data_IF_244460272348
#
_entry.id   IF_244460272348
#
_cell.length_a   1.000
_cell.length_b   1.000
_cell.length_c   1.000
_cell.angle_alpha   90.00
_cell.angle_beta   90.00
_cell.angle_gamma   90.00
#
_symmetry.space_group_name_H-M   'P 1'
#
loop_
_entity.id
_entity.type
_entity.pdbx_description
1 polymer ?
#
# COMPACT_ATOMS: atom_id res chain seq x y z
N UNK A 1 3.21 14.97 11.95
CA UNK A 1 3.96 13.87 11.13
C UNK A 1 3.05 11.93 11.98
N UNK A 2 2.48 12.31 12.75
CA UNK A 2 1.89 11.17 13.57
C UNK A 2 0.88 10.11 12.34
N UNK A 3 0.13 11.75 11.91
CA UNK A 3 -1.00 10.99 10.67
C UNK A 3 -0.95 10.84 9.43
N UNK A 4 0.78 11.26 9.08
CA UNK A 4 1.43 11.14 7.75
C UNK A 4 0.37 12.61 7.00
N UNK A 5 -0.17 13.60 7.50
CA UNK A 5 -0.64 14.87 6.74
C UNK A 5 -0.23 15.47 5.73
N UNK A 6 1.40 15.90 5.75
CA UNK A 6 2.19 16.41 5.02
C UNK A 6 1.76 17.96 5.17
N UNK A 7 0.97 18.40 6.29
CA UNK A 7 0.83 19.74 6.61
C UNK A 7 1.92 20.60 7.23
N UNK A 8 2.76 21.40 6.92
CA UNK A 8 3.44 22.04 8.13
C UNK A 8 3.44 23.18 8.24
N UNK A 9 3.48 23.91 9.18
CA UNK A 9 3.03 25.61 9.15
C UNK A 9 4.35 26.70 8.72
N UNK A 10 5.42 26.44 8.18
CA UNK A 10 6.12 27.15 7.15
C UNK A 10 5.73 26.54 5.97
N UNK A 11 5.86 27.61 5.18
CA UNK A 11 5.45 27.76 3.60
C UNK A 11 6.23 26.97 3.05
N UNK A 12 7.64 26.72 3.11
CA UNK A 12 8.50 25.73 2.54
C UNK A 12 9.04 24.66 3.30
N UNK A 13 7.63 24.16 3.88
CA UNK A 13 7.80 22.64 4.57
C UNK A 13 8.67 22.40 6.17
N UNK A 14 9.67 21.35 5.22
CA UNK A 14 10.47 21.31 6.68
C UNK A 14 12.13 21.83 6.12
N UNK A 15 12.12 22.03 5.02
CA UNK A 15 14.10 22.98 3.74
C UNK A 15 14.30 24.16 4.75
N UNK A 16 13.20 24.98 5.62
CA UNK A 16 14.37 25.49 6.87
C UNK A 16 14.88 24.75 7.91
N UNK A 17 14.25 23.77 8.29
CA UNK A 17 14.81 22.65 9.07
C UNK A 17 15.89 21.64 8.82
N UNK A 18 16.35 21.97 7.38
CA UNK A 18 17.59 20.87 7.27
C UNK A 18 18.65 20.99 7.97
N UNK A 19 18.71 22.02 8.61
CA UNK A 19 20.30 21.35 9.59
C UNK A 19 19.65 21.00 11.03
N UNK A 20 18.98 20.62 11.10
CA UNK A 20 18.31 20.55 12.64
C UNK A 20 18.14 19.21 12.78
N UNK A 21 19.49 18.53 13.81
CA UNK A 21 19.09 17.41 13.86
C UNK A 21 18.24 16.83 14.86
N UNK A 22 18.12 17.20 15.78
CA UNK A 22 17.01 16.68 16.79
C UNK A 22 15.55 16.64 16.18
N UNK A 23 14.68 17.68 15.63
CA UNK A 23 13.79 17.53 14.92
C UNK A 23 13.59 16.68 14.12
N UNK A 24 14.59 16.66 12.71
CA UNK A 24 14.85 15.95 11.77
C UNK A 24 14.86 14.47 12.04
N UNK A 25 15.30 13.82 13.19
CA UNK A 25 15.68 12.43 13.78
C UNK A 25 13.86 12.20 14.52
N UNK A 26 13.39 12.80 15.48
CA UNK A 26 12.49 12.80 16.31
C UNK A 26 11.08 12.44 14.85
N UNK A 27 11.41 13.67 13.88
CA UNK A 27 9.64 13.44 12.83
C UNK A 27 10.30 12.45 11.89
N UNK A 28 11.48 11.98 11.68
CA UNK A 28 11.83 10.35 10.72
C UNK A 28 11.25 9.41 11.58
N UNK A 29 11.46 9.50 12.87
CA UNK A 29 11.08 8.15 13.55
C UNK A 29 9.29 8.14 13.70
N UNK A 30 8.96 9.31 13.73
CA UNK A 30 7.27 9.76 13.90
C UNK A 30 6.72 8.87 12.40
N UNK A 31 7.60 9.60 11.24
CA UNK A 31 6.55 9.33 10.24
C UNK A 31 7.18 8.03 9.36
N UNK A 32 7.98 7.41 10.55
CA UNK A 32 8.37 5.33 10.38
C UNK A 32 6.79 4.72 11.36
N UNK A 33 7.19 5.39 12.36
CA UNK A 33 6.14 4.79 13.20
C UNK A 33 4.35 4.98 12.98
N UNK A 34 4.15 6.39 12.27
CA UNK A 34 3.03 6.26 11.63
C UNK A 34 2.89 5.33 10.25
N UNK A 35 2.18 5.56 9.50
CA UNK A 35 1.25 4.66 8.97
C UNK A 35 1.86 3.55 8.09
N UNK A 36 3.43 3.65 7.99
CA UNK A 36 4.33 2.95 7.40
C UNK A 36 4.51 1.43 8.09
N UNK A 37 5.24 1.98 9.41
CA UNK A 37 5.55 0.28 9.85
C UNK A 37 4.67 0.77 11.44
N UNK A 38 3.56 1.14 11.40
CA UNK A 38 2.62 1.23 12.43
C UNK A 38 2.06 -0.55 12.53
N UNK A 39 1.88 -1.54 12.08
CA UNK A 39 1.68 -3.20 11.80
C UNK A 39 2.78 -3.60 12.53
N UNK A 40 4.32 -3.22 12.46
CA UNK A 40 5.75 -3.88 13.08
C UNK A 40 5.76 -3.12 14.50
N UNK A 41 5.62 -1.67 14.50
CA UNK A 41 5.40 -1.20 15.99
C UNK A 41 4.41 -2.08 16.61
N UNK A 42 3.06 -1.99 16.29
CA UNK A 42 1.96 -2.56 17.15
C UNK A 42 2.24 -4.28 17.62
N UNK A 43 2.57 -4.98 16.48
CA UNK A 43 3.20 -6.39 17.13
C UNK A 43 4.36 -6.45 18.05
N UNK A 44 5.34 -5.51 17.76
CA UNK A 44 6.60 -5.53 18.56
C UNK A 44 5.75 -5.05 19.84
N UNK A 45 4.89 -4.01 20.48
CA UNK A 45 4.71 -3.30 21.49
C UNK A 45 3.93 -4.36 22.26
N UNK A 46 3.03 -5.48 21.96
CA UNK A 46 2.30 -5.99 22.32
C UNK A 46 3.15 -7.69 22.63
N UNK A 47 4.51 -7.94 21.64
CA UNK A 47 5.63 -8.42 22.43
C UNK A 47 6.03 -8.18 23.65
N UNK A 48 6.77 -7.19 23.44
CA UNK A 48 7.35 -6.58 25.04
C UNK A 48 6.53 -6.01 26.18
N UNK A 49 4.98 -5.95 26.16
CA UNK A 49 4.48 -5.61 27.14
C UNK A 49 3.81 -7.28 27.77
N UNK A 50 3.82 -8.47 26.86
CA UNK A 50 3.84 -9.77 26.88
C UNK A 50 4.98 -10.45 27.97
N UNK A 51 6.19 -9.92 27.47
CA UNK A 51 7.92 -10.45 27.59
C UNK A 51 7.67 -9.29 29.55
N UNK A 52 7.54 -8.41 29.39
CA UNK A 52 7.46 -7.56 30.62
C UNK A 52 6.33 -7.66 31.84
N UNK A 53 4.94 -8.68 31.26
CA UNK A 53 3.82 -8.77 32.01
C UNK A 53 4.38 -10.03 33.26
N UNK A 54 4.33 -9.76 34.52
CA UNK A 54 4.23 -10.81 35.31
C UNK A 54 3.68 -12.04 34.99
N UNK A 55 4.20 -13.06 35.53
CA UNK A 55 3.41 -14.92 34.66
C UNK A 55 2.53 -14.90 35.82
N UNK A 56 1.86 -13.94 36.47
CA UNK A 56 0.74 -14.41 37.76
C UNK A 56 -0.59 -12.81 37.03
N UNK A 57 -0.11 -12.13 36.30
CA UNK A 57 -0.98 -10.86 35.85
C UNK A 57 -1.67 -11.36 34.53
N UNK A 58 -3.02 -10.75 35.24
CA UNK A 58 -4.23 -10.78 34.16
C UNK A 58 -4.27 -10.52 32.90
N UNK A 59 -3.09 -9.79 32.76
CA UNK A 59 -2.96 -9.22 31.41
C UNK A 59 -2.54 -9.95 29.97
N UNK A 60 -1.62 -11.49 30.88
CA UNK A 60 -0.60 -12.27 30.03
C UNK A 60 -1.52 -12.86 29.14
N UNK A 61 -2.82 -13.50 29.61
CA UNK A 61 -3.35 -14.34 28.73
C UNK A 61 -4.02 -13.49 27.70
N UNK A 62 -4.69 -12.53 27.42
CA UNK A 62 -5.14 -11.16 26.85
C UNK A 62 -4.08 -11.05 25.77
N UNK A 63 -2.72 -10.86 26.40
CA UNK A 63 -1.89 -10.33 25.47
C UNK A 63 -1.22 -11.03 24.59
N UNK A 64 -1.56 -12.29 24.61
CA UNK A 64 -0.60 -14.05 24.30
C UNK A 64 -1.78 -14.56 23.23
N UNK A 65 -3.17 -14.28 23.90
CA UNK A 65 -4.47 -14.36 22.85
C UNK A 65 -3.93 -12.90 21.96
N UNK A 66 -3.86 -11.87 21.35
CA UNK A 66 -3.77 -11.16 20.58
C UNK A 66 -2.74 -11.31 19.54
N UNK A 67 -1.46 -12.00 19.86
CA UNK A 67 -0.17 -12.46 19.28
C UNK A 67 -0.69 -13.74 18.76
N UNK A 68 -1.03 -14.71 18.91
CA UNK A 68 -1.76 -15.98 18.40
C UNK A 68 -2.71 -15.72 17.44
N UNK A 69 -3.97 -14.88 17.74
CA UNK A 69 -4.95 -14.52 16.60
C UNK A 69 -5.23 -13.07 16.18
N UNK A 70 -4.24 -12.84 15.38
CA UNK A 70 -3.81 -11.36 15.44
C UNK A 70 -5.39 -10.45 14.35
N UNK A 71 -5.79 -11.36 13.42
CA UNK A 71 -6.77 -10.51 12.60
C UNK A 71 -7.92 -10.70 13.27
N UNK A 72 -7.82 -11.65 13.91
CA UNK A 72 -9.35 -11.70 15.09
C UNK A 72 -9.64 -10.25 16.06
N UNK A 73 -8.77 -9.38 15.84
CA UNK A 73 -8.96 -8.62 17.55
C UNK A 73 -8.25 -7.09 16.56
N UNK A 74 -7.65 -7.37 14.91
CA UNK A 74 -7.15 -6.45 14.67
C UNK A 74 -6.57 -6.15 13.30
N UNK A 75 -6.99 -5.98 12.11
CA UNK A 75 -7.12 -5.70 11.07
C UNK A 75 -5.60 -5.44 10.60
N UNK A 76 -4.77 -4.27 11.36
CA UNK A 76 -3.36 -4.25 11.13
C UNK A 76 -2.06 -4.85 11.44
N UNK A 77 -2.98 -6.22 12.31
CA UNK A 77 -2.62 -6.87 13.47
C UNK A 77 -1.67 -8.18 12.51
N UNK A 78 -0.76 -8.02 11.92
CA UNK A 78 -0.57 -9.59 11.37
C UNK A 78 0.54 -10.62 11.95
N UNK A 79 0.18 -11.62 11.42
CA UNK A 79 0.99 -13.05 12.13
C UNK A 79 3.08 -12.15 12.14
N UNK A 80 3.45 -13.67 12.82
CA UNK A 80 4.78 -13.09 13.00
C UNK A 80 5.71 -12.96 11.56
N UNK A 81 5.37 -14.08 10.68
CA UNK A 81 6.38 -14.49 9.34
C UNK A 81 5.66 -12.91 8.21
N UNK A 82 4.72 -13.07 8.09
CA UNK A 82 4.60 -11.49 7.47
C UNK A 82 4.74 -10.02 7.77
N UNK A 83 5.33 -10.27 9.23
CA UNK A 83 5.30 -8.86 9.82
C UNK A 83 6.82 -8.84 9.50
N UNK A 84 7.58 -9.84 9.68
CA UNK A 84 9.34 -9.99 9.30
C UNK A 84 9.67 -9.31 8.25
N UNK A 85 8.46 -9.97 7.09
CA UNK A 85 8.59 -10.12 5.70
C UNK A 85 8.58 -8.57 5.32
N UNK A 86 7.68 -8.07 5.98
CA UNK A 86 7.11 -6.34 5.22
C UNK A 86 7.75 -5.81 6.18
N UNK A 87 8.97 -5.81 7.75
CA UNK A 87 9.84 -4.91 7.85
C UNK A 87 10.75 -5.31 6.80
N UNK A 88 11.41 -6.47 6.75
CA UNK A 88 12.01 -6.21 5.52
C UNK A 88 11.98 -5.58 4.08
N UNK A 89 11.00 -5.99 3.50
CA UNK A 89 10.86 -5.42 2.27
C UNK A 89 10.79 -3.26 2.93
N UNK A 90 10.25 -3.16 3.80
CA UNK A 90 10.33 -1.60 3.80
C UNK A 90 11.20 -0.62 4.33
N UNK A 91 12.20 -1.67 4.95
CA UNK A 91 13.49 -1.48 5.58
C UNK A 91 14.53 -1.72 3.62
N UNK A 92 14.19 -2.58 3.49
CA UNK A 92 14.64 -2.26 1.90
C UNK A 92 14.84 -1.22 0.77
N UNK A 93 13.29 -0.76 0.65
CA UNK A 93 13.36 -0.23 -0.25
C UNK A 93 13.38 1.03 0.42
N UNK A 94 13.76 1.35 1.91
CA UNK A 94 14.24 2.97 2.43
C UNK A 94 15.54 3.24 1.91
N UNK A 95 16.54 1.99 2.25
CA UNK A 95 17.81 2.14 1.94
C UNK A 95 18.18 2.42 1.33
N UNK A 96 17.41 1.76 -0.12
CA UNK A 96 17.57 2.15 -1.49
C UNK A 96 17.39 3.62 -1.77
N UNK A 97 16.27 4.03 -1.08
CA UNK A 97 15.79 5.30 -1.81
C UNK A 97 17.07 6.51 -0.92
N UNK A 98 17.17 6.21 0.17
CA UNK A 98 18.58 6.90 1.16
C UNK A 98 19.71 7.03 -0.20
N UNK A 99 20.07 5.82 -0.55
CA UNK A 99 21.18 5.77 -1.00
C UNK A 99 20.72 6.33 -2.43
N UNK A 100 19.92 6.28 -3.22
CA UNK A 100 19.95 7.04 -4.46
C UNK A 100 19.66 8.69 -4.38
N UNK A 101 19.64 8.93 -3.52
CA UNK A 101 19.42 10.49 -3.21
C UNK A 101 20.99 10.91 -2.42
N UNK A 102 21.36 9.92 -1.97
CA UNK A 102 23.22 10.73 -1.39
C UNK A 102 24.00 10.45 -2.98
N UNK A 103 23.72 9.44 -3.46
CA UNK A 103 24.88 8.93 -4.94
C UNK A 103 24.33 10.13 -5.50
N UNK A 104 23.29 10.03 -5.98
CA UNK A 104 22.65 11.08 -7.20
C UNK A 104 22.79 12.76 -7.13
N UNK A 105 22.83 13.09 -5.64
CA UNK A 105 23.13 14.54 -5.42
C UNK A 105 24.26 14.77 -4.65
N UNK A 106 25.31 13.97 -4.88
CA UNK A 106 26.85 14.40 -4.19
C UNK A 106 27.09 15.65 -5.11
N UNK A 107 27.19 16.21 -6.57
CA UNK A 107 27.24 17.30 -7.53
C UNK A 107 26.26 18.59 -7.32
N UNK A 108 25.03 18.36 -6.83
CA UNK A 108 24.34 19.13 -6.97
C UNK A 108 24.47 20.36 -5.24
N UNK A 109 24.64 21.76 -6.11
CA UNK A 109 24.63 22.88 -4.76
C UNK A 109 22.99 22.76 -4.17
N UNK A 110 21.95 22.62 -4.48
CA UNK A 110 20.81 22.69 -3.74
C UNK A 110 20.86 21.48 -2.35
N UNK A 111 22.02 20.11 -2.15
CA UNK A 111 22.06 19.91 -1.51
C UNK A 111 23.63 19.43 -0.61
N UNK A 112 24.11 20.43 -1.45
CA UNK A 112 25.25 20.12 -0.93
C UNK A 112 26.19 21.48 -0.23
N UNK A 113 24.71 21.75 0.37
CA UNK A 113 25.45 23.18 1.12
C UNK A 113 25.34 23.13 2.90
N UNK A 114 24.62 21.73 2.92
CA UNK A 114 24.61 20.87 4.28
C UNK A 114 26.26 19.78 4.63
N UNK A 115 26.80 19.61 5.22
CA UNK A 115 27.37 18.75 6.24
C UNK A 115 27.01 17.35 5.69
N UNK A 116 28.35 16.73 5.38
CA UNK A 116 27.98 15.03 5.35
C UNK A 116 26.89 14.41 6.40
N UNK A 117 27.36 15.09 7.87
CA UNK A 117 26.34 14.56 8.53
C UNK A 117 24.71 14.68 8.73
N UNK A 118 24.16 15.94 8.94
CA UNK A 118 22.85 16.41 8.58
C UNK A 118 22.27 16.28 7.22
N UNK A 119 23.02 16.18 5.99
CA UNK A 119 22.59 15.55 4.81
C UNK A 119 22.44 14.14 5.04
N UNK A 120 22.85 13.23 5.00
CA UNK A 120 22.29 11.69 5.32
C UNK A 120 20.98 11.91 6.07
N UNK A 121 21.10 12.73 7.61
CA UNK A 121 19.64 12.95 8.08
C UNK A 121 18.33 13.47 7.34
N UNK A 122 18.88 14.42 6.66
CA UNK A 122 18.09 15.35 5.37
C UNK A 122 17.28 14.01 4.53
N UNK A 123 18.32 13.74 4.03
CA UNK A 123 18.00 11.89 2.85
C UNK A 123 16.95 10.94 3.38
N UNK A 124 17.39 10.73 4.99
CA UNK A 124 16.83 9.83 5.53
C UNK A 124 15.23 10.34 5.81
N UNK A 125 15.57 11.36 6.24
CA UNK A 125 13.94 12.45 6.54
C UNK A 125 13.53 12.48 5.31
N UNK A 126 13.90 12.44 4.08
CA UNK A 126 13.16 12.56 2.72
C UNK A 126 12.53 11.10 2.30
N UNK A 127 13.28 10.37 2.04
CA UNK A 127 13.12 8.69 2.44
C UNK A 127 11.71 8.56 2.95
N UNK A 128 11.91 8.93 4.29
CA UNK A 128 10.97 8.66 4.77
C UNK A 128 9.42 9.27 4.73
N UNK A 129 9.90 10.39 3.89
CA UNK A 129 8.34 11.29 3.65
C UNK A 129 7.78 11.18 2.41
N UNK A 130 8.46 10.52 1.64
CA UNK A 130 8.00 9.83 0.25
C UNK A 130 6.94 9.01 0.57
N UNK A 131 6.89 8.34 1.62
CA UNK A 131 5.87 7.28 2.09
C UNK A 131 4.23 8.06 3.03
N UNK A 132 3.76 8.24 2.12
CA UNK A 132 2.99 9.28 3.07
C UNK A 132 2.92 10.60 3.68
N UNK A 133 3.52 10.43 3.85
CA UNK A 133 3.83 12.31 4.83
C UNK A 133 4.44 13.61 4.45
N UNK A 134 4.71 13.05 3.11
CA UNK A 134 4.57 14.68 1.89
C UNK A 134 5.04 15.83 2.16
N UNK A 135 6.07 15.74 3.42
CA UNK A 135 7.14 17.44 4.15
C UNK A 135 8.01 17.06 2.75
N UNK A 136 9.29 18.14 2.43
CA UNK A 136 9.83 17.99 2.39
C UNK A 136 11.20 18.64 2.76
N UNK A 137 12.12 18.00 2.91
CA UNK A 137 13.55 18.68 3.71
C UNK A 137 14.49 19.68 2.08
N UNK A 138 14.96 19.09 0.97
CA UNK A 138 15.11 19.54 -0.24
C UNK A 138 13.71 20.47 -0.65
N UNK A 139 14.67 21.72 -1.32
CA UNK A 139 13.80 21.93 -2.26
C UNK A 139 13.81 20.42 -4.05
N UNK A 140 12.45 19.92 -3.86
CA UNK A 140 12.34 18.68 -5.27
C UNK A 140 12.65 19.17 -6.41
N UNK A 141 11.84 20.63 -6.79
CA UNK A 141 12.17 20.85 -7.94
C UNK A 141 13.89 21.11 -8.35
N UNK A 142 14.77 21.44 -7.47
CA UNK A 142 16.25 21.74 -7.94
C UNK A 142 16.93 20.15 -7.59
N UNK A 143 16.70 19.40 -7.16
CA UNK A 143 17.05 18.22 -6.61
C UNK A 143 17.40 17.32 -8.52
N UNK A 144 18.47 16.52 -8.29
CA UNK A 144 18.96 15.65 -9.65
C UNK A 144 17.61 14.79 -10.39
N UNK A 145 16.69 15.16 -11.60
CA UNK A 145 16.22 14.64 -11.83
C UNK A 145 15.92 12.88 -11.74
N UNK A 146 17.04 12.11 -11.54
CA UNK A 146 16.54 11.06 -11.09
C UNK A 146 16.71 10.41 -9.79
N UNK A 147 16.79 11.61 -8.90
CA UNK A 147 16.02 11.42 -7.80
C UNK A 147 14.72 12.54 -8.23
N UNK A 148 13.99 12.94 -8.93
CA UNK A 148 12.50 13.07 -8.42
C UNK A 148 11.56 12.11 -9.07
N UNK A 149 12.42 11.30 -10.30
CA UNK A 149 12.27 9.94 -10.71
C UNK A 149 12.14 9.21 -9.60
N UNK A 150 13.15 8.72 -9.01
CA UNK A 150 13.00 7.63 -7.76
C UNK A 150 12.18 7.61 -6.98
N UNK A 151 11.88 9.34 -6.10
CA UNK A 151 10.71 9.59 -5.75
C UNK A 151 9.30 9.15 -6.04
N UNK A 152 9.22 9.77 -7.56
CA UNK A 152 8.00 8.99 -7.80
C UNK A 152 7.48 7.72 -8.13
N UNK A 153 8.62 6.75 -8.27
CA UNK A 153 8.61 5.22 -8.16
C UNK A 153 7.95 4.74 -6.62
N UNK A 154 8.81 5.61 -5.75
CA UNK A 154 8.45 5.16 -4.49
C UNK A 154 7.11 5.82 -3.64
N UNK A 155 6.46 6.70 -4.38
CA UNK A 155 5.10 7.77 -4.06
C UNK A 155 4.44 6.33 -4.39
N UNK A 156 4.35 5.99 -5.70
CA UNK A 156 3.63 4.80 -6.11
C UNK A 156 3.48 3.44 -5.45
N UNK A 157 4.80 3.20 -5.19
CA UNK A 157 5.10 1.78 -5.11
C UNK A 157 5.03 1.84 -3.39
N UNK A 158 4.54 2.69 -2.19
CA UNK A 158 5.12 2.77 -0.98
C UNK A 158 3.86 2.19 -0.38
N UNK A 159 2.47 1.89 -1.15
CA UNK A 159 1.37 1.35 -0.58
C UNK A 159 1.42 -0.23 -0.24
N UNK A 160 2.01 -0.85 -1.45
CA UNK A 160 1.57 -2.55 -1.82
C UNK A 160 2.29 -2.97 -0.64
N UNK A 161 3.55 -3.24 0.21
CA UNK A 161 4.12 -4.03 1.21
C UNK A 161 2.63 -4.47 2.34
N UNK A 162 2.37 -3.27 2.63
CA UNK A 162 1.24 -3.15 3.68
C UNK A 162 -0.11 -4.01 2.60
N UNK A 163 -0.39 -3.52 1.20
CA UNK A 163 -1.55 -4.13 1.07
C UNK A 163 -1.65 -5.77 0.37
N UNK A 164 0.02 -6.19 0.21
CA UNK A 164 0.16 -7.33 -0.13
C UNK A 164 -0.02 -8.13 1.59
N UNK A 165 1.00 -7.62 2.06
CA UNK A 165 0.84 -8.22 3.96
C UNK A 165 -0.61 -8.44 4.71
N UNK A 166 -1.34 -7.51 3.76
CA UNK A 166 -2.87 -7.67 4.21
C UNK A 166 -3.64 -9.19 3.70
N UNK A 167 -3.49 -9.30 2.07
CA UNK A 167 -3.92 -10.00 1.33
C UNK A 167 -3.14 -11.52 1.84
N UNK A 168 -1.64 -11.53 2.03
CA UNK A 168 -1.18 -12.89 2.46
C UNK A 168 -2.07 -13.66 3.75
N UNK A 169 -1.82 -12.35 4.98
CA UNK A 169 -2.49 -12.57 6.16
C UNK A 169 -3.97 -13.51 5.65
N UNK A 170 -4.89 -12.74 5.06
CA UNK A 170 -6.16 -13.41 4.77
C UNK A 170 -6.23 -14.71 4.41
N UNK A 171 -5.52 -15.19 3.37
CA UNK A 171 -5.49 -16.27 3.02
C UNK A 171 -4.67 -17.72 3.74
N UNK A 172 -3.48 -16.91 4.73
CA UNK A 172 -3.28 -17.62 5.85
C UNK A 172 -4.73 -18.75 6.72
N UNK A 173 -5.57 -17.46 7.22
CA UNK A 173 -6.81 -17.58 8.07
C UNK A 173 -7.76 -18.71 7.58
N UNK A 174 -7.93 -18.43 5.75
CA UNK A 174 -8.65 -19.11 5.54
C UNK A 174 -8.12 -21.24 5.67
N UNK A 175 -7.26 -20.90 4.91
CA UNK A 175 -6.54 -22.57 5.28
C UNK A 175 -6.48 -22.83 6.65
N UNK A 176 -6.54 -22.36 7.46
CA UNK A 176 -6.18 -22.40 9.20
C UNK A 176 -8.31 -23.03 9.78
N UNK A 177 -9.09 -22.52 8.59
CA UNK A 177 -10.61 -23.12 8.56
C UNK A 177 -11.12 -24.08 8.00
N UNK A 178 -10.05 -24.58 7.36
CA UNK A 178 -10.53 -25.66 6.68
C UNK A 178 -11.56 -25.89 5.29
N UNK A 179 -11.62 -24.21 5.16
CA UNK A 179 -12.01 -23.43 3.26
C UNK A 179 -11.06 -23.76 2.66
N UNK A 180 -10.96 -24.83 2.05
CA UNK A 180 -9.85 -25.03 0.66
C UNK A 180 -10.86 -24.14 -0.48
N UNK A 181 -10.13 -23.15 -1.15
CA UNK A 181 -11.05 -22.50 -2.00
C UNK A 181 -10.78 -23.86 -3.30
N UNK A 182 -12.30 -24.52 -3.98
CA UNK A 182 -12.47 -25.51 -4.81
C UNK A 182 -12.11 -24.62 -5.96
N UNK A 183 -10.78 -25.27 -6.28
CA UNK A 183 -10.55 -24.50 -7.87
C UNK A 183 -9.48 -25.71 -8.39
N UNK A 184 -9.98 -25.71 -9.31
CA UNK A 184 -9.58 -27.03 -10.74
C UNK A 184 -7.95 -27.25 -10.72
N UNK A 185 -7.65 -28.29 -10.92
CA UNK A 185 -6.46 -28.75 -11.33
C UNK A 185 -5.48 -27.60 -12.52
N UNK A 186 -4.43 -27.02 -11.63
CA UNK A 186 -3.61 -26.08 -12.29
C UNK A 186 -2.19 -25.61 -11.71
N UNK A 187 -1.52 -27.17 -10.85
CA UNK A 187 0.23 -26.50 -10.71
C UNK A 187 0.03 -26.09 -9.56
N UNK A 188 0.02 -26.48 -8.00
CA UNK A 188 0.01 -25.87 -7.31
C UNK A 188 1.65 -26.25 -6.57
N UNK A 189 2.71 -25.41 -6.87
CA UNK A 189 4.33 -25.36 -6.31
C UNK A 189 4.56 -24.11 -5.86
N UNK A 190 3.48 -23.19 -5.90
CA UNK A 190 4.41 -22.06 -5.43
C UNK A 190 3.10 -21.06 -5.13
N UNK A 191 2.78 -21.17 -3.66
CA UNK A 191 2.05 -19.57 -3.03
C UNK A 191 2.32 -18.50 -3.57
N UNK A 192 3.53 -17.93 -4.14
CA UNK A 192 3.73 -16.99 -4.64
C UNK A 192 3.23 -16.23 -5.81
N UNK A 193 2.74 -17.66 -6.79
CA UNK A 193 2.65 -17.29 -8.28
C UNK A 193 0.88 -16.41 -8.10
N UNK A 194 -0.30 -16.89 -6.88
CA UNK A 194 -1.60 -16.51 -6.87
C UNK A 194 -1.45 -15.14 -6.73
N UNK A 195 -0.57 -14.61 -5.33
CA UNK A 195 -0.34 -13.21 -4.79
C UNK A 195 0.27 -12.46 -6.06
N UNK A 196 1.44 -13.18 -6.91
CA UNK A 196 1.86 -12.40 -8.29
C UNK A 196 0.92 -11.76 -8.98
N UNK A 197 0.07 -12.65 -9.36
CA UNK A 197 -0.59 -12.38 -10.69
C UNK A 197 -2.27 -11.63 -10.09
N UNK A 198 -2.66 -11.53 -9.03
CA UNK A 198 -3.35 -10.60 -8.30
C UNK A 198 -3.01 -9.08 -7.87
N UNK A 199 -1.54 -9.14 -8.16
CA UNK A 199 -0.39 -8.25 -7.61
C UNK A 199 -0.49 -7.34 -9.11
N UNK A 200 -0.05 -8.02 -10.15
CA UNK A 200 -0.04 -7.75 -11.87
C UNK A 200 -1.49 -6.93 -12.47
N UNK A 201 -2.90 -7.36 -12.04
CA UNK A 201 -3.89 -7.26 -12.41
C UNK A 201 -4.50 -5.95 -11.79
N UNK A 202 -3.66 -5.65 -10.29
CA UNK A 202 -3.85 -4.30 -9.10
C UNK A 202 -2.53 -3.46 -9.85
N UNK A 203 -1.94 -3.54 -10.33
CA UNK A 203 -0.93 -2.62 -11.10
C UNK A 203 -0.92 -2.25 -12.17
N UNK A 204 -2.04 -2.93 -12.78
CA UNK A 204 -2.34 -2.64 -14.03
C UNK A 204 -3.87 -2.00 -13.99
N UNK A 205 -4.70 -1.72 -13.35
CA UNK A 205 -5.89 -0.97 -12.71
C UNK A 205 -5.28 0.26 -12.73
N UNK A 206 -4.72 0.42 -11.72
CA UNK A 206 -4.48 1.74 -10.70
C UNK A 206 -3.29 2.38 -11.70
N UNK A 207 -2.71 1.70 -12.57
CA UNK A 207 -1.86 2.97 -13.88
C UNK A 207 -2.49 3.79 -14.78
N UNK A 208 -3.74 3.04 -14.92
CA UNK A 208 -4.83 3.79 -15.94
C UNK A 208 -5.69 5.28 -15.16
N UNK A 209 -6.51 5.02 -13.82
CA UNK A 209 -6.24 5.96 -13.47
C UNK A 209 -5.06 7.09 -13.53
N UNK A 210 -4.18 6.81 -13.45
CA UNK A 210 -2.98 8.17 -13.25
C UNK A 210 -3.25 8.23 -14.76
N UNK A 211 -3.14 7.68 -15.18
CA UNK A 211 -2.98 7.79 -16.99
C UNK A 211 -4.01 8.84 -17.10
N UNK A 212 -5.05 8.72 -16.76
CA UNK A 212 -6.33 9.61 -17.24
C UNK A 212 -6.04 10.54 -16.53
N UNK A 213 -5.74 11.02 -15.46
CA UNK A 213 -5.73 11.92 -14.73
C UNK A 213 -4.51 13.25 -15.07
N UNK A 214 -3.35 12.33 -15.57
CA UNK A 214 -2.83 13.42 -16.41
C UNK A 214 -2.77 14.00 -17.76
N UNK A 215 -3.96 13.24 -18.61
CA UNK A 215 -4.10 13.22 -19.67
C UNK A 215 -5.26 14.38 -19.50
N UNK A 216 -6.03 14.38 -18.12
CA UNK A 216 -7.22 15.57 -18.51
C UNK A 216 -6.70 16.98 -17.55
N UNK A 217 -5.59 16.43 -16.68
CA UNK A 217 -5.11 17.99 -16.25
C UNK A 217 -4.12 18.87 -17.71
N UNK A 218 -3.16 17.91 -18.85
CA UNK A 218 -2.65 18.38 -19.61
C UNK A 218 -3.18 18.53 -20.40
N UNK A 219 -4.75 18.63 -20.55
CA UNK A 219 -5.99 18.80 -21.58
C UNK A 219 -6.16 21.00 -21.04
N UNK A 220 -6.56 20.65 -19.35
CA UNK A 220 -6.63 21.57 -18.81
C UNK A 220 -5.91 23.05 -18.69
N UNK A 221 -4.69 22.33 -19.03
CA UNK A 221 -3.31 23.11 -18.54
C UNK A 221 -2.69 23.26 -20.21
N UNK A 222 -2.83 22.83 -21.27
CA UNK A 222 -2.18 22.49 -22.29
C UNK A 222 -1.32 24.27 -22.70
N UNK A 223 -1.93 25.35 -22.97
CA UNK A 223 -1.95 26.59 -23.14
C UNK A 223 -0.57 27.11 -22.18
N UNK A 224 -0.56 26.61 -20.72
CA UNK A 224 0.96 27.10 -19.92
C UNK A 224 2.04 25.63 -20.31
N UNK A 225 1.61 24.44 -21.08
CA UNK A 225 2.43 23.31 -21.26
C UNK A 225 3.06 23.73 -22.08
N UNK A 226 2.43 24.15 -23.59
CA UNK A 226 2.99 24.85 -24.33
C UNK A 226 3.82 26.27 -24.69
N UNK A 227 3.91 26.67 -23.40
CA UNK A 227 4.50 28.27 -23.74
C UNK A 227 6.38 27.52 -22.83
N UNK A 228 7.21 27.90 -23.58
CA UNK A 228 8.23 27.46 -23.85
C UNK A 228 9.06 28.69 -22.53
N UNK A 229 8.24 29.65 -22.34
CA UNK A 229 9.30 30.79 -21.35
C UNK A 229 8.56 30.08 -19.71
N UNK A 230 7.97 28.83 -19.40
CA UNK A 230 7.51 28.22 -18.24
C UNK A 230 7.95 26.96 -17.88
N UNK A 231 9.35 26.82 -17.71
CA UNK A 231 9.50 25.00 -17.70
C UNK A 231 9.15 24.40 -16.74
N UNK A 232 8.75 25.18 -15.80
CA UNK A 232 7.64 24.71 -14.80
C UNK A 232 6.52 23.82 -14.98
N UNK A 233 6.03 24.45 -15.81
CA UNK A 233 4.93 23.79 -16.36
C UNK A 233 5.15 22.73 -17.63
N UNK A 234 5.63 21.84 -16.97
CA UNK A 234 6.12 20.95 -17.95
C UNK A 234 5.11 19.57 -17.92
N UNK A 235 5.60 18.55 -18.72
CA UNK A 235 4.73 16.95 -18.65
C UNK A 235 4.97 16.19 -17.44
N UNK A 236 6.74 16.08 -16.83
CA UNK A 236 6.80 15.73 -15.71
C UNK A 236 6.46 15.94 -14.59
N UNK A 237 6.23 17.60 -14.30
CA UNK A 237 6.09 17.83 -12.59
C UNK A 237 4.68 17.44 -13.11
N UNK A 238 3.90 17.82 -13.69
CA UNK A 238 2.20 17.45 -13.68
C UNK A 238 2.45 15.65 -13.57
N UNK A 239 2.92 14.89 -13.93
CA UNK A 239 2.71 13.87 -13.63
C UNK A 239 3.38 13.77 -12.18
N UNK A 240 4.38 14.05 -11.59
CA UNK A 240 4.40 14.22 -10.24
C UNK A 240 3.78 14.59 -9.26
N UNK A 241 2.99 15.65 -9.47
CA UNK A 241 1.46 15.83 -8.81
C UNK A 241 0.81 15.16 -8.81
N UNK A 242 0.03 14.38 -9.87
CA UNK A 242 -0.75 13.00 -10.03
C UNK A 242 -0.51 11.95 -9.65
N UNK A 243 0.68 11.92 -9.31
CA UNK A 243 1.11 10.60 -8.96
C UNK A 243 1.18 10.71 -6.98
N UNK A 244 1.50 12.17 -6.97
CA UNK A 244 1.58 12.26 -5.57
C UNK A 244 0.56 12.27 -4.46
N UNK A 245 -0.60 13.17 -5.52
CA UNK A 245 -2.14 12.95 -5.20
C UNK A 245 -2.51 11.50 -4.83
N UNK A 246 -2.21 10.80 -6.23
CA UNK A 246 -2.92 9.16 -6.19
C UNK A 246 -2.41 8.50 -5.10
N UNK A 247 -1.12 8.72 -4.40
CA UNK A 247 -0.62 8.32 -3.95
C UNK A 247 -0.55 8.67 -2.02
N UNK A 248 -1.43 9.91 -2.42
CA UNK A 248 -1.84 10.68 -0.98
C UNK A 248 -0.38 10.53 0.02
N UNK A 249 0.50 11.54 -0.55
CA UNK A 249 2.01 11.47 0.04
C UNK A 249 1.75 12.79 0.04
N UNK A 250 1.92 13.79 -1.15
CA UNK A 250 1.38 15.56 -0.48
C UNK A 250 3.24 16.07 -0.73
N UNK A 251 4.00 15.34 -1.43
CA UNK A 251 5.48 16.03 -2.47
C UNK A 251 5.14 16.91 -3.35
N UNK A 252 5.63 17.82 -3.96
CA UNK A 252 5.49 18.31 -4.58
C UNK A 252 6.50 18.96 -5.58
N UNK A 253 6.93 19.49 -6.70
CA UNK A 253 8.22 19.85 -7.16
C UNK A 253 7.29 21.61 -7.15
N UNK A 254 6.49 21.94 -6.92
CA UNK A 254 6.65 23.17 -6.31
C UNK A 254 6.26 24.29 -7.66
N UNK A 255 6.35 25.51 -7.87
CA UNK A 255 6.53 26.79 -8.84
C UNK A 255 7.75 27.49 -8.30
N UNK A 256 8.52 28.17 -9.22
CA UNK A 256 9.37 29.07 -8.45
C UNK A 256 8.69 30.41 -7.99
N UNK A 257 7.74 31.06 -8.61
CA UNK A 257 7.02 32.07 -8.01
C UNK A 257 6.18 32.07 -7.01
N UNK A 258 6.18 30.93 -6.72
CA UNK A 258 5.10 31.00 -5.57
C UNK A 258 5.29 29.66 -4.57
N UNK A 259 5.41 29.97 -3.32
CA UNK A 259 5.55 29.11 -2.24
C UNK A 259 4.18 27.81 -2.05
N UNK A 260 3.16 28.13 -3.02
CA UNK A 260 2.52 26.48 -2.91
C UNK A 260 2.80 25.29 -3.89
N UNK A 261 2.10 24.13 -3.75
CA UNK A 261 2.53 22.92 -4.96
C UNK A 261 1.72 23.37 -5.85
N UNK A 262 2.70 22.91 -6.77
CA UNK A 262 2.06 23.42 -8.59
C UNK A 262 1.15 23.35 -8.43
N UNK A 263 0.00 22.33 -8.20
CA UNK A 263 -1.18 22.32 -8.27
C UNK A 263 -2.37 23.41 -7.98
N UNK A 264 -1.39 24.62 -7.01
CA UNK A 264 -2.22 25.84 -6.53
C UNK A 264 -1.65 26.65 -7.90
N UNK A 265 -1.45 26.77 -8.82
CA UNK A 265 -0.77 27.24 -10.37
C UNK A 265 -2.35 27.03 -11.11
N UNK A 266 -2.78 25.54 -11.12
CA UNK A 266 -4.07 24.81 -11.92
C UNK A 266 -5.24 25.56 -11.71
N UNK A 267 -6.00 25.44 -12.87
CA UNK A 267 -7.52 26.11 -13.42
C UNK A 267 -8.37 25.45 -12.96
N UNK A 268 -9.35 25.72 -12.18
CA UNK A 268 -10.67 25.02 -11.26
C UNK A 268 -10.46 23.80 -11.72
N UNK A 269 -10.68 23.20 -12.94
CA UNK A 269 -10.91 22.20 -13.64
C UNK A 269 -9.43 21.31 -13.36
N UNK A 270 -8.10 21.46 -13.42
CA UNK A 270 -7.63 20.86 -12.56
C UNK A 270 -7.48 20.74 -11.27
N UNK A 271 -7.85 21.43 -10.45
CA UNK A 271 -7.98 21.71 -9.29
C UNK A 271 -8.76 20.10 -8.68
N UNK A 272 -10.02 20.31 -9.36
CA UNK A 272 -11.21 19.37 -8.84
C UNK A 272 -10.63 17.67 -9.63
N UNK A 273 -9.72 17.67 -10.72
CA UNK A 273 -8.81 16.27 -11.27
C UNK A 273 -8.41 15.64 -9.91
N UNK A 274 -6.84 16.90 -9.67
CA UNK A 274 -6.45 16.56 -8.20
C UNK A 274 -7.20 15.72 -7.14
N UNK A 275 -8.50 16.68 -6.56
CA UNK A 275 -8.88 16.05 -5.71
C UNK A 275 -10.15 14.83 -6.15
N UNK A 276 -10.02 14.61 -7.37
CA UNK A 276 -10.87 13.33 -7.48
C UNK A 276 -9.56 11.90 -7.27
N UNK A 277 -8.21 12.23 -7.91
CA UNK A 277 -7.16 11.27 -7.48
C UNK A 277 -6.89 11.31 -5.80
N UNK A 278 -6.94 12.16 -5.56
CA UNK A 278 -6.94 12.04 -3.68
C UNK A 278 -7.79 10.86 -2.91
N UNK A 279 -8.92 11.55 -3.49
CA UNK A 279 -10.19 10.18 -3.00
C UNK A 279 -9.93 8.71 -3.50
N UNK A 280 -9.78 8.56 -5.23
CA UNK A 280 -9.55 7.56 -5.78
C UNK A 280 -8.59 6.82 -5.23
N UNK A 281 -7.14 7.49 -4.68
CA UNK A 281 -5.93 7.06 -3.89
C UNK A 281 -6.57 6.61 -2.81
N UNK A 282 -6.89 7.05 -1.80
CA UNK A 282 -7.26 6.75 -0.80
C UNK A 282 -8.61 5.28 -0.61
N UNK A 283 -8.83 5.27 -1.87
CA UNK A 283 -9.89 4.03 -2.02
C UNK A 283 -9.04 2.86 -2.54
N UNK A 284 -7.64 2.96 -3.03
CA UNK A 284 -7.75 2.03 -3.96
C UNK A 284 -7.06 1.09 -2.62
N UNK A 285 -6.75 1.42 -1.62
CA UNK A 285 -6.38 -0.30 -0.50
C UNK A 285 -7.66 -0.30 0.04
N UNK A 286 -9.05 -0.22 -0.39
CA UNK A 286 -10.44 -0.90 0.18
C UNK A 286 -10.44 -1.91 -0.86
N UNK A 287 -10.44 -3.04 -0.13
CA UNK A 287 -10.72 -4.47 -0.32
C UNK A 287 -12.07 -4.37 -0.98
N UNK A 288 -11.88 -5.07 -2.70
CA UNK A 288 -12.85 -4.68 -3.53
C UNK A 288 -13.89 -5.94 -3.31
N UNK A 289 -13.79 -6.86 -1.93
CA UNK A 289 -14.52 -7.61 -1.82
C UNK A 289 -13.95 -7.47 0.02
N UNK A 290 -15.62 -6.94 0.68
CA UNK A 290 -14.87 -7.05 1.72
C UNK A 290 -14.68 -8.00 2.66
N UNK A 291 -13.85 -6.85 3.58
CA UNK A 291 -12.62 -7.81 4.63
C UNK A 291 -13.57 -8.96 5.25
N UNK A 292 -13.34 -10.61 4.60
CA UNK A 292 -14.34 -11.61 5.37
C UNK A 292 -14.00 -12.40 6.89
N UNK A 293 -13.50 -11.54 7.12
CA UNK A 293 -13.54 -11.40 8.93
C UNK A 293 -14.73 -10.57 9.40
N UNK A 294 -15.28 -10.05 8.29
CA UNK A 294 -16.68 -9.25 8.88
C UNK A 294 -17.69 -9.32 7.89
N UNK A 295 -17.73 -10.76 7.42
CA UNK A 295 -18.98 -11.44 6.29
C UNK A 295 -20.32 -11.61 7.55
N UNK A 296 -21.15 -10.85 6.69
CA UNK A 296 -22.85 -10.82 7.60
C UNK A 296 -22.98 -12.23 7.31
N UNK A 297 -23.87 -12.45 8.38
CA UNK A 297 -24.26 -13.98 8.42
C UNK A 297 -25.66 -14.61 7.05
N UNK A 298 -25.83 -13.37 6.29
CA UNK A 298 -26.38 -13.76 5.44
C UNK A 298 -25.81 -14.10 3.95
N UNK A 299 -24.65 -14.16 3.73
CA UNK A 299 -23.35 -14.79 2.86
C UNK A 299 -23.42 -16.27 2.86
N UNK A 300 -23.80 -16.83 4.01
CA UNK A 300 -22.90 -18.10 4.53
C UNK A 300 -24.06 -18.94 3.95
N UNK A 301 -25.46 -18.48 3.94
CA UNK A 301 -26.64 -19.54 3.49
C UNK A 301 -26.45 -19.54 1.94
N UNK A 302 -25.94 -18.67 1.01
CA UNK A 302 -25.62 -18.62 -0.87
C UNK A 302 -24.65 -19.84 -0.73
N UNK A 303 -23.01 -19.93 -0.37
CA UNK A 303 -22.14 -20.80 -0.58
C UNK A 303 -22.61 -22.14 -0.22
N UNK A 304 -23.21 -22.00 0.93
CA UNK A 304 -23.27 -23.62 1.25
C UNK A 304 -24.79 -24.55 0.57
N UNK A 305 -25.21 -23.88 -0.45
CA UNK A 305 -26.31 -24.30 -1.54
C UNK A 305 -25.44 -25.34 -2.27
N UNK A 306 -25.38 -26.79 -2.14
CA UNK A 306 -25.30 -27.35 -3.30
C UNK A 306 -25.36 -27.22 -4.41
N UNK A 307 -25.06 -27.46 -5.44
CA UNK A 307 -25.61 -27.21 -7.04
C UNK A 307 -26.44 -28.55 -7.35
N UNK A 308 -27.75 -27.47 -7.75
CA UNK A 308 -29.22 -28.51 -7.78
C UNK A 308 -29.27 -29.39 -8.93
N UNK A 309 -28.19 -29.82 -9.69
CA UNK A 309 -27.57 -30.76 -10.42
C UNK A 309 -27.18 -32.21 -9.51
N UNK A 310 -27.13 -32.14 -8.41
CA UNK A 310 -26.74 -32.88 -7.35
C UNK A 310 -27.92 -34.15 -6.80
N UNK A 311 -29.40 -33.82 -7.40
CA UNK A 311 -30.69 -34.24 -7.39
C UNK A 311 -31.20 -35.11 -8.69
N UNK A 312 -30.79 -35.24 -9.61
CA UNK A 312 -31.40 -35.62 -10.97
C UNK A 312 -31.03 -36.71 -11.19
N UNK A 313 -29.75 -37.61 -10.49
CA UNK A 313 -30.18 -38.64 -11.55
C UNK A 313 -30.21 -40.13 -10.19
N UNK A 314 -30.82 -39.93 -9.50
CA UNK A 314 -31.18 -40.92 -8.87
C UNK A 314 -33.03 -41.60 -9.48
N UNK A 315 -32.81 -41.74 -10.86
CA UNK A 315 -33.64 -42.59 -11.19
C UNK A 315 -33.60 -44.37 -11.00
N UNK A 316 -34.56 -44.93 -10.04
CA UNK A 316 -34.77 -46.19 -9.72
C UNK A 316 -34.25 -47.72 -11.16
N UNK A 317 -33.17 -47.44 -11.09
CA UNK A 317 -32.52 -49.20 -11.70
C UNK A 317 -33.86 -50.03 -11.81
N UNK A 318 -34.31 -50.13 -12.68
CA UNK A 318 -35.82 -51.75 -12.90
C UNK A 318 -34.80 -52.79 -12.41
N UNK A 319 -35.97 -53.25 -11.73
CA UNK A 319 -35.19 -54.60 -11.08
C UNK A 319 -34.70 -56.20 -12.35
N UNK A 320 -34.31 -55.99 -12.68
CA UNK A 320 -33.76 -56.94 -13.72
C UNK A 320 -33.31 -58.05 -13.90
N UNK A 321 -33.77 -59.13 -12.44
CA UNK A 321 -33.30 -60.07 -11.65
C UNK A 321 -34.59 -61.13 -11.74
N UNK A 322 -35.46 -60.94 -11.81
CA UNK A 322 -36.45 -62.07 -11.82
C UNK A 322 -37.01 -62.28 -12.71
N UNK A 323 -37.28 -62.27 -14.03
CA UNK A 323 -37.87 -63.06 -15.23
C UNK A 323 -36.57 -64.32 -15.53
N UNK A 324 -35.84 -64.75 -15.66
CA UNK A 324 -34.67 -65.98 -15.64
C UNK A 324 -35.16 -67.20 -14.69
N UNK A 325 -35.57 -66.97 -13.61
CA UNK A 325 -36.00 -68.33 -13.13
C UNK A 325 -37.26 -68.76 -12.96
N UNK A 326 -38.10 -67.94 -14.61
CA UNK A 326 -39.56 -68.50 -14.36
C UNK A 326 -39.35 -69.52 -16.00
N UNK A 327 -38.15 -69.77 -16.20
CA UNK A 327 -37.86 -70.70 -17.34
C UNK A 327 -37.59 -72.34 -17.36
N UNK A 328 -36.88 -72.19 -15.81
CA UNK A 328 -36.09 -73.38 -15.86
C UNK A 328 -36.92 -74.72 -14.31
N UNK A 329 -37.84 -74.48 -14.56
CA UNK A 329 -38.91 -75.16 -13.40
C UNK A 329 -40.25 -75.86 -14.58
N UNK A 330 -40.03 -75.84 -15.72
CA UNK A 330 -40.73 -76.74 -16.50
C UNK A 330 -40.29 -77.44 -17.52
N UNK A 331 -39.62 -78.58 -16.57
CA UNK A 331 -39.32 -79.62 -17.16
C UNK A 331 -39.24 -80.84 -16.31
#
# INVERSE_FOLDING_TARGET
MVDNLGFALTPDSMVTFQDATFPLLVMTFLAFAGNTCYPVLLRLLIWTMSKIAPKDSSLRDPLNFLLNHPRRCYTLLFPSRPTWILFGVLFSLNFVDVLLIIVLDLGNPAVNNLALGPRILAALFQSASSRHTGTATFNLGAVNPAVQFSLLVMMYISIFPIAISIRASNTYEEKSLGIYPRRMDGDESRPGSYVLTHLQNQLTFDLWYIFIGVFCICIAESKKIMDANNPAFAVFPIFFEVVSAYGNVGLSLGHPDVLTSLCGQFTPFGKVVVCLMMIRGRHRGLPYQLDRAIMLPNERTITDKPPESLFQDEKPKEVRGLAKLKHSLTQ
#
